data_IF_146422935586
#
_entry.id   IF_146422935586
#
_cell.length_a   1.000
_cell.length_b   1.000
_cell.length_c   1.000
_cell.angle_alpha   90.00
_cell.angle_beta   90.00
_cell.angle_gamma   90.00
#
_symmetry.space_group_name_H-M   'P 1'
#
loop_
_entity.id
_entity.type
_entity.pdbx_description
1 polymer ?
#
# COMPACT_ATOMS: atom_id res chain seq x y z
N UNK A 1 37.45 -42.67 48.35
CA UNK A 1 36.63 -41.78 48.25
C UNK A 1 36.17 -41.08 46.85
N UNK A 2 35.09 -41.74 46.51
CA UNK A 2 34.47 -41.09 45.18
C UNK A 2 33.48 -39.79 45.21
N UNK A 3 33.90 -38.35 45.14
CA UNK A 3 32.67 -37.60 45.30
C UNK A 3 33.07 -36.49 44.23
N UNK A 4 32.44 -36.63 42.67
CA UNK A 4 31.01 -36.03 42.45
C UNK A 4 31.17 -34.58 42.15
N UNK A 5 30.88 -34.35 40.60
CA UNK A 5 30.18 -33.34 40.04
C UNK A 5 30.73 -31.88 39.99
N UNK A 6 31.01 -31.37 38.62
CA UNK A 6 30.07 -30.40 37.71
C UNK A 6 29.95 -30.38 36.34
N UNK A 7 29.46 -30.83 35.61
CA UNK A 7 29.05 -30.37 34.47
C UNK A 7 27.79 -29.33 34.21
N UNK A 8 28.09 -28.15 34.40
CA UNK A 8 27.41 -26.89 33.82
C UNK A 8 27.12 -27.00 32.25
N UNK A 9 26.10 -27.50 31.73
CA UNK A 9 25.77 -27.28 30.07
C UNK A 9 24.89 -25.97 30.42
N UNK A 10 25.02 -24.90 29.85
CA UNK A 10 24.00 -23.66 30.07
C UNK A 10 24.25 -23.60 28.28
N UNK A 11 22.57 -24.10 28.02
CA UNK A 11 22.17 -24.10 26.49
C UNK A 11 21.64 -22.65 26.40
N UNK A 12 22.09 -21.68 25.56
CA UNK A 12 21.51 -20.27 25.74
C UNK A 12 20.41 -20.72 24.75
N UNK A 13 18.98 -19.97 25.35
CA UNK A 13 18.49 -19.89 24.67
C UNK A 13 17.81 -19.14 23.85
N UNK A 14 17.76 -18.85 22.25
CA UNK A 14 17.59 -18.21 21.43
C UNK A 14 16.32 -17.66 21.43
N UNK A 15 15.92 -16.32 22.03
CA UNK A 15 14.52 -16.09 21.78
C UNK A 15 14.03 -15.40 20.34
N UNK A 16 13.73 -16.50 19.45
CA UNK A 16 13.69 -16.20 17.95
C UNK A 16 12.14 -15.18 18.75
N UNK A 17 12.28 -14.13 17.97
CA UNK A 17 11.29 -12.46 18.30
C UNK A 17 10.18 -13.26 16.65
N UNK A 18 9.17 -13.72 16.91
CA UNK A 18 8.32 -13.39 15.77
C UNK A 18 7.50 -12.27 15.93
N UNK A 19 8.35 -11.44 14.42
CA UNK A 19 7.71 -10.20 14.16
C UNK A 19 5.91 -11.22 13.12
N UNK A 20 5.03 -10.44 14.28
CA UNK A 20 3.83 -10.79 13.78
C UNK A 20 3.98 -9.36 12.36
N UNK A 21 3.69 -9.89 11.48
CA UNK A 21 2.65 -8.86 10.07
C UNK A 21 1.79 -8.57 10.58
N UNK A 22 0.95 -7.04 10.65
CA UNK A 22 -0.42 -7.23 10.98
C UNK A 22 -0.75 -7.39 9.73
N UNK A 23 -1.57 -8.31 9.19
CA UNK A 23 -2.32 -8.79 8.22
C UNK A 23 -3.91 -8.68 9.03
N UNK A 24 -4.71 -7.83 8.94
CA UNK A 24 -6.00 -7.74 9.64
C UNK A 24 -7.14 -8.16 8.63
N UNK A 25 -7.22 -9.18 8.99
CA UNK A 25 -8.18 -9.77 8.26
C UNK A 25 -9.73 -10.03 8.78
N UNK A 26 -10.63 -9.37 8.09
CA UNK A 26 -12.13 -8.99 8.57
C UNK A 26 -13.16 -9.42 7.70
N UNK A 27 -13.45 -11.17 8.09
CA UNK A 27 -14.16 -11.76 6.85
C UNK A 27 -12.93 -11.95 5.71
N UNK A 28 -13.70 -11.75 4.65
CA UNK A 28 -12.83 -12.09 3.22
C UNK A 28 -11.79 -11.01 2.83
N UNK A 29 -12.10 -9.92 3.75
CA UNK A 29 -11.29 -8.91 3.38
C UNK A 29 -10.04 -8.46 4.19
N UNK A 30 -8.77 -8.60 3.42
CA UNK A 30 -7.21 -8.28 4.06
C UNK A 30 -6.91 -6.77 4.04
N UNK A 31 -6.61 -6.23 4.77
CA UNK A 31 -5.90 -4.71 5.11
C UNK A 31 -4.63 -4.66 5.32
N UNK A 32 -4.10 -4.63 4.10
CA UNK A 32 -1.90 -5.21 4.30
C UNK A 32 -1.70 -3.74 4.22
N UNK A 33 -1.21 -3.46 5.57
CA UNK A 33 0.32 -2.49 5.65
C UNK A 33 -0.75 -1.12 5.59
N UNK A 34 -1.70 -0.71 6.85
CA UNK A 34 -1.70 0.97 6.82
C UNK A 34 -0.86 1.48 7.42
N UNK A 35 -1.08 2.87 6.75
CA UNK A 35 0.27 3.67 7.06
C UNK A 35 -0.17 5.31 6.58
N UNK A 36 0.94 5.98 7.25
CA UNK A 36 0.97 7.60 7.23
C UNK A 36 2.24 7.78 7.17
N UNK A 37 2.69 9.24 6.09
CA UNK A 37 3.64 9.66 6.12
C UNK A 37 4.07 10.48 7.32
N UNK A 38 4.93 11.06 7.57
CA UNK A 38 5.19 11.70 8.37
C UNK A 38 5.21 13.20 8.14
N UNK A 39 4.16 14.06 8.92
CA UNK A 39 3.73 15.52 8.13
C UNK A 39 4.39 16.63 9.43
N UNK A 40 5.19 17.42 9.26
CA UNK A 40 5.05 18.49 9.79
C UNK A 40 4.00 19.01 11.26
N UNK A 41 5.12 18.83 12.74
CA UNK A 41 4.00 19.19 13.50
C UNK A 41 2.85 20.08 13.24
N UNK A 42 2.84 21.40 13.12
CA UNK A 42 1.89 22.01 12.65
C UNK A 42 0.85 21.88 10.86
N UNK A 43 0.86 20.64 11.00
CA UNK A 43 0.25 20.30 10.16
C UNK A 43 -1.42 19.94 10.19
N UNK A 44 -2.20 20.59 9.51
CA UNK A 44 -3.70 20.10 9.74
C UNK A 44 -3.98 18.85 8.69
N UNK A 45 -3.35 18.53 8.10
CA UNK A 45 -3.92 17.36 7.35
C UNK A 45 -2.54 16.49 7.11
N UNK A 46 -3.23 15.16 7.05
CA UNK A 46 -2.32 13.68 6.23
C UNK A 46 -3.29 12.94 5.91
N UNK A 47 -2.54 11.87 5.25
CA UNK A 47 -3.24 10.99 4.17
C UNK A 47 -2.47 9.58 4.71
N UNK A 48 -3.50 8.82 4.83
CA UNK A 48 -3.34 7.65 5.03
C UNK A 48 -3.24 6.14 3.73
N UNK A 49 -2.86 5.46 3.28
CA UNK A 49 -2.32 4.52 2.51
C UNK A 49 -2.04 2.88 2.75
N UNK A 50 -2.44 2.27 2.23
CA UNK A 50 -2.64 0.50 2.72
C UNK A 50 -3.39 0.12 1.57
N UNK A 51 -2.96 -1.46 1.21
CA UNK A 51 -3.96 -2.17 -0.24
C UNK A 51 -5.11 -2.80 0.88
N UNK A 52 -6.36 -3.25 0.28
CA UNK A 52 -7.24 -3.73 0.31
C UNK A 52 -7.34 -5.05 -0.55
N UNK A 53 -7.20 -6.34 -0.10
CA UNK A 53 -6.86 -7.35 -0.45
C UNK A 53 -8.68 -8.09 -0.37
N UNK A 54 -9.29 -8.49 -1.37
CA UNK A 54 -10.51 -8.61 -1.54
C UNK A 54 -10.55 -10.28 -1.45
N UNK A 55 -10.85 -10.97 -0.84
CA UNK A 55 -10.62 -12.83 -1.01
C UNK A 55 -12.13 -13.29 -1.17
N UNK A 56 -13.23 -12.41 -1.09
CA UNK A 56 -14.22 -12.93 -1.20
C UNK A 56 -14.68 -12.94 -2.77
N UNK A 57 -16.16 -13.57 -2.90
CA UNK A 57 -16.66 -13.90 -4.26
C UNK A 57 -17.45 -12.76 -4.68
N UNK A 58 -17.84 -11.67 -3.78
CA UNK A 58 -18.80 -10.40 -4.59
C UNK A 58 -17.68 -9.01 -3.79
N UNK A 59 -18.16 -8.36 -4.68
CA UNK A 59 -17.58 -6.98 -4.66
C UNK A 59 -18.05 -6.12 -3.77
N UNK A 60 -17.14 -5.75 -3.13
CA UNK A 60 -17.80 -4.62 -2.38
C UNK A 60 -16.77 -3.03 -2.13
N UNK A 61 -17.30 -2.19 -1.20
CA UNK A 61 -17.40 -0.92 -1.53
C UNK A 61 -17.05 -0.07 -0.44
N UNK A 62 -15.50 0.27 -0.20
CA UNK A 62 -15.18 1.49 0.85
C UNK A 62 -15.79 2.78 0.90
N UNK A 63 -16.88 2.92 1.96
CA UNK A 63 -17.80 3.95 1.44
C UNK A 63 -17.01 5.08 2.47
N UNK A 64 -16.69 5.29 3.27
CA UNK A 64 -15.90 5.85 4.15
C UNK A 64 -14.92 5.42 5.42
N UNK A 65 -14.30 6.45 5.65
CA UNK A 65 -13.43 6.40 6.63
C UNK A 65 -13.67 7.33 7.94
N UNK A 66 -13.29 6.99 9.24
CA UNK A 66 -13.11 7.88 10.37
C UNK A 66 -12.16 7.66 11.53
N UNK A 67 -11.67 8.53 11.87
CA UNK A 67 -10.49 8.13 12.79
C UNK A 67 -10.67 9.61 14.22
N UNK A 68 -10.49 9.19 15.38
CA UNK A 68 -10.43 10.16 16.28
C UNK A 68 -9.36 10.82 16.60
N UNK A 69 -8.12 10.90 15.70
CA UNK A 69 -7.19 12.07 15.46
C UNK A 69 -7.54 13.55 14.78
N UNK A 70 -8.59 13.35 13.82
CA UNK A 70 -9.23 14.37 13.00
C UNK A 70 -10.45 14.42 12.59
N UNK A 71 -10.88 15.97 12.85
CA UNK A 71 -12.41 16.43 12.69
C UNK A 71 -13.17 16.11 11.57
N UNK A 72 -12.33 15.60 10.08
CA UNK A 72 -12.87 15.30 9.28
C UNK A 72 -12.15 14.25 8.64
N UNK A 73 -12.51 13.62 8.17
CA UNK A 73 -11.97 12.14 7.33
C UNK A 73 -12.61 12.08 5.92
N UNK A 74 -11.85 12.34 4.40
CA UNK A 74 -12.66 12.12 3.12
C UNK A 74 -11.61 11.04 2.37
N UNK A 75 -12.41 10.35 1.41
CA UNK A 75 -11.92 9.37 0.45
C UNK A 75 -11.35 10.17 -0.96
N UNK A 76 -10.25 10.23 -1.40
CA UNK A 76 -9.37 10.60 -2.02
C UNK A 76 -8.91 9.93 -3.52
N UNK A 77 -8.95 10.78 -4.67
CA UNK A 77 -8.43 9.94 -5.55
C UNK A 77 -7.28 10.95 -6.41
N UNK A 78 -6.45 10.87 -7.62
CA UNK A 78 -5.68 11.44 -8.38
C UNK A 78 -6.29 11.13 -9.92
N UNK A 79 -7.13 12.07 -10.13
CA UNK A 79 -7.51 12.37 -11.80
C UNK A 79 -7.06 13.23 -12.66
N UNK A 80 -6.46 12.68 -13.91
CA UNK A 80 -5.98 13.40 -15.12
C UNK A 80 -7.28 14.39 -15.48
N UNK A 81 -7.03 15.67 -15.61
CA UNK A 81 -7.88 16.84 -15.94
C UNK A 81 -7.37 17.87 -16.37
N UNK A 82 -7.20 17.77 -17.80
CA UNK A 82 -6.75 19.06 -18.63
C UNK A 82 -5.18 18.86 -18.40
N UNK A 83 -4.47 17.85 -18.81
CA UNK A 83 -3.56 17.16 -18.58
C UNK A 83 -2.31 17.59 -16.95
N UNK A 84 -2.74 17.84 -16.10
CA UNK A 84 -2.95 18.00 -14.81
C UNK A 84 -3.32 16.78 -14.18
N UNK A 85 -2.42 16.30 -13.09
CA UNK A 85 -3.04 15.17 -12.04
C UNK A 85 -3.66 16.53 -10.85
N UNK A 86 -5.30 16.14 -10.48
CA UNK A 86 -5.31 16.89 -9.67
C UNK A 86 -6.50 16.01 -8.55
N UNK A 87 -5.85 16.18 -7.22
CA UNK A 87 -6.44 15.37 -6.02
C UNK A 87 -8.30 15.73 -5.94
N UNK A 88 -8.97 14.64 -5.71
CA UNK A 88 -10.26 15.08 -5.97
C UNK A 88 -10.95 13.87 -4.64
N UNK A 89 -11.91 14.43 -3.51
CA UNK A 89 -12.53 13.98 -3.32
C UNK A 89 -13.82 12.87 -3.93
N UNK A 90 -13.57 11.71 -3.84
CA UNK A 90 -14.69 10.46 -4.01
C UNK A 90 -15.65 9.79 -3.34
N UNK A 91 -16.67 9.96 -3.68
CA UNK A 91 -17.62 9.35 -2.61
C UNK A 91 -17.53 7.78 -1.94
N UNK A 92 -16.51 6.99 -2.79
CA UNK A 92 -16.51 5.92 -2.25
C UNK A 92 -15.62 5.11 -3.24
N UNK A 93 -14.80 3.97 -3.21
CA UNK A 93 -13.72 3.43 -3.57
C UNK A 93 -14.02 1.72 -4.04
N UNK A 94 -14.25 1.26 -5.01
CA UNK A 94 -14.72 -0.26 -5.38
C UNK A 94 -13.67 -1.17 -4.91
N UNK A 95 -14.39 -2.12 -4.39
CA UNK A 95 -13.17 -3.02 -3.74
C UNK A 95 -13.54 -4.27 -4.53
N UNK A 96 -12.90 -4.66 -6.08
CA UNK A 96 -13.76 -5.54 -6.65
C UNK A 96 -12.93 -6.90 -5.75
N UNK A 97 -14.23 -8.51 -6.14
CA UNK A 97 -13.83 -9.58 -5.31
C UNK A 97 -12.47 -9.99 -6.60
N UNK A 98 -11.41 -11.31 -5.23
CA UNK A 98 -10.26 -11.60 -6.20
C UNK A 98 -9.70 -10.36 -6.87
N UNK A 99 -9.39 -9.19 -5.88
CA UNK A 99 -8.74 -8.31 -6.62
C UNK A 99 -8.08 -7.58 -5.19
N UNK A 100 -6.72 -6.54 -5.82
CA UNK A 100 -6.58 -5.77 -4.67
C UNK A 100 -6.75 -4.74 -5.10
N UNK A 101 -7.45 -3.40 -4.32
CA UNK A 101 -7.24 -2.00 -4.32
C UNK A 101 -6.38 -1.59 -3.83
N UNK A 102 -5.60 -0.51 -4.46
CA UNK A 102 -4.43 0.10 -3.60
C UNK A 102 -4.12 1.59 -3.37
N UNK A 103 -4.56 1.71 -1.93
CA UNK A 103 -4.64 3.26 -1.91
C UNK A 103 -2.77 3.62 -1.53
N UNK A 104 -1.97 3.98 -2.47
CA UNK A 104 -0.76 4.71 -2.87
C UNK A 104 -0.50 6.60 -3.12
N UNK A 105 0.56 6.31 -2.52
CA UNK A 105 0.65 7.98 -3.01
C UNK A 105 0.58 8.47 -4.54
N UNK A 106 0.01 9.71 -4.89
CA UNK A 106 -0.32 9.70 -6.18
C UNK A 106 -1.71 8.88 -6.98
N UNK A 107 -2.18 8.59 -6.12
CA UNK A 107 -3.63 7.75 -6.40
C UNK A 107 -4.60 7.69 -5.61
N UNK A 108 -5.23 6.33 -5.10
CA UNK A 108 -6.34 6.58 -3.76
C UNK A 108 -5.70 6.74 -2.42
N UNK A 109 -6.45 7.62 -1.44
CA UNK A 109 -6.01 7.68 -0.22
C UNK A 109 -6.69 7.96 0.69
N UNK A 110 -6.58 8.20 2.00
CA UNK A 110 -7.59 8.69 2.76
C UNK A 110 -7.12 10.09 3.38
N UNK A 111 -8.03 11.26 3.12
CA UNK A 111 -7.19 12.62 3.72
C UNK A 111 -7.97 12.46 4.93
N UNK A 112 -6.99 12.95 6.10
CA UNK A 112 -7.39 13.70 7.13
C UNK A 112 -7.30 14.80 7.22
N UNK A 113 -8.11 15.77 8.00
CA UNK A 113 -8.11 17.18 8.57
C UNK A 113 -8.54 17.45 9.21
N UNK A 114 -8.15 18.62 10.07
CA UNK A 114 -8.38 19.07 10.91
C UNK A 114 -7.95 18.45 12.09
N UNK A 115 -6.58 17.97 11.95
CA UNK A 115 -5.87 17.52 12.96
C UNK A 115 -5.57 18.33 14.30
N UNK A 116 -5.93 18.07 15.31
CA UNK A 116 -5.61 18.66 16.60
C UNK A 116 -3.90 18.40 17.00
N UNK A 117 -3.69 17.13 17.24
CA UNK A 117 -2.64 16.79 16.83
C UNK A 117 -1.65 15.94 16.25
N UNK A 118 -0.63 16.18 15.40
CA UNK A 118 0.36 15.09 14.58
C UNK A 118 0.54 14.04 14.99
N UNK A 119 0.45 12.73 14.64
CA UNK A 119 1.20 11.42 15.26
C UNK A 119 2.79 11.71 14.76
N UNK A 120 3.58 11.65 16.08
CA UNK A 120 5.03 11.25 15.89
C UNK A 120 5.76 10.18 14.95
N UNK A 121 6.42 10.55 14.40
CA UNK A 121 7.21 8.87 13.51
C UNK A 121 7.49 7.79 14.10
N UNK A 122 6.63 6.88 13.58
CA UNK A 122 6.76 5.39 14.42
C UNK A 122 5.32 5.09 15.04
N UNK A 123 5.06 6.11 15.49
CA UNK A 123 3.47 5.87 16.42
C UNK A 123 2.32 5.35 15.55
N UNK A 124 1.27 4.82 16.09
CA UNK A 124 0.27 4.04 15.32
C UNK A 124 -1.05 4.78 16.05
N UNK A 125 -1.62 5.04 14.79
CA UNK A 125 -3.38 5.47 15.31
C UNK A 125 -4.50 4.71 14.66
N UNK A 126 -5.67 5.29 15.13
CA UNK A 126 -6.62 3.89 15.00
C UNK A 126 -7.83 4.24 13.43
N UNK A 127 -7.63 3.98 12.60
CA UNK A 127 -8.66 4.00 11.23
C UNK A 127 -9.72 3.10 11.36
N UNK A 128 -10.85 3.57 11.22
CA UNK A 128 -12.16 2.66 10.97
C UNK A 128 -12.93 2.72 9.70
N UNK A 129 -12.60 1.58 9.08
CA UNK A 129 -13.15 1.84 7.43
C UNK A 129 -14.49 1.08 7.33
N UNK A 130 -15.43 1.52 6.62
CA UNK A 130 -16.70 1.30 6.81
C UNK A 130 -17.12 0.90 5.25
N UNK A 131 -17.00 -0.64 5.25
CA UNK A 131 -17.58 -1.01 4.31
C UNK A 131 -18.66 -1.35 3.74
N UNK A 132 -19.88 -1.40 2.51
CA UNK A 132 -21.04 -1.59 2.18
C UNK A 132 -21.56 -3.02 2.62
N UNK A 133 -20.81 -3.67 2.09
CA UNK A 133 -20.87 -5.44 2.49
C UNK A 133 -20.04 -5.93 3.90
N UNK A 134 -18.93 -5.81 3.88
CA UNK A 134 -17.61 -6.04 5.27
C UNK A 134 -18.23 -5.34 6.19
N UNK A 135 -18.96 -4.32 6.57
CA UNK A 135 -19.25 -3.34 7.84
C UNK A 135 -18.09 -2.73 8.17
N UNK A 136 -17.96 -2.63 9.57
CA UNK A 136 -16.51 -1.74 9.93
C UNK A 136 -15.46 -3.00 10.06
N UNK A 137 -14.45 -2.24 9.85
CA UNK A 137 -13.11 -2.56 9.65
C UNK A 137 -12.28 -1.26 10.48
N UNK A 138 -11.68 -2.03 11.74
CA UNK A 138 -10.79 -1.34 12.57
C UNK A 138 -9.61 -1.51 12.42
N UNK A 139 -8.57 -0.68 11.57
CA UNK A 139 -7.20 -0.86 10.97
C UNK A 139 -5.87 0.09 12.17
N UNK A 140 -5.06 -0.21 12.42
CA UNK A 140 -3.96 0.51 13.37
C UNK A 140 -3.22 1.47 11.96
N UNK A 141 -2.90 2.33 11.77
CA UNK A 141 -2.21 3.51 10.97
C UNK A 141 -0.68 3.54 11.74
N UNK A 142 0.27 3.23 10.81
CA UNK A 142 2.07 3.65 11.36
C UNK A 142 2.37 4.58 10.79
N UNK A 143 2.85 5.45 11.56
CA UNK A 143 2.85 6.87 11.20
C UNK A 143 4.91 6.26 10.26
N UNK A 144 5.03 6.32 9.43
CA UNK A 144 6.86 6.15 8.87
C UNK A 144 7.04 7.40 8.02
N UNK A 145 8.40 7.55 7.66
CA UNK A 145 9.52 8.09 7.39
C UNK A 145 8.69 9.02 6.01
N UNK A 146 8.68 10.15 5.60
CA UNK A 146 8.18 10.78 4.69
C UNK A 146 9.29 9.72 2.82
N UNK A 147 10.22 9.49 3.14
CA UNK A 147 10.62 8.65 2.35
C UNK A 147 10.39 6.92 2.20
N UNK A 148 9.40 6.35 2.75
CA UNK A 148 9.03 4.92 3.04
C UNK A 148 8.19 5.24 1.69
N UNK A 149 8.65 3.59 1.31
CA UNK A 149 7.55 3.31 0.17
C UNK A 149 7.41 1.42 0.68
N UNK A 150 6.35 1.08 0.99
CA UNK A 150 5.86 -0.38 1.21
C UNK A 150 6.39 -1.11 0.14
N UNK A 151 6.19 -2.50 0.46
CA UNK A 151 6.81 -3.62 -0.59
C UNK A 151 5.80 -3.70 -1.38
N UNK A 152 4.58 -3.99 -1.61
CA UNK A 152 3.90 -3.52 -2.48
C UNK A 152 3.05 -2.67 -3.54
N UNK A 153 4.21 -1.67 -3.39
CA UNK A 153 4.22 -0.55 -4.01
C UNK A 153 5.75 -0.96 -5.09
N UNK A 154 6.62 -1.38 -4.02
CA UNK A 154 7.88 -1.62 -4.70
C UNK A 154 7.87 -2.93 -6.17
N UNK A 155 6.88 -3.36 -6.31
CA UNK A 155 6.49 -4.49 -7.13
C UNK A 155 6.47 -4.10 -8.77
N UNK A 156 5.27 -2.79 -8.65
CA UNK A 156 4.96 -2.76 -9.79
C UNK A 156 5.55 -1.97 -10.55
N UNK A 157 7.06 -1.08 -9.87
CA UNK A 157 8.06 -0.67 -10.39
C UNK A 157 8.79 -1.16 -11.60
N UNK A 158 8.97 -2.54 -10.89
CA UNK A 158 9.71 -4.18 -12.11
C UNK A 158 9.15 -4.19 -13.55
N UNK A 159 7.71 -4.08 -13.33
CA UNK A 159 7.45 -4.09 -14.78
C UNK A 159 6.91 -3.02 -15.64
N UNK A 160 7.15 -1.84 -15.16
CA UNK A 160 7.18 -0.72 -15.90
C UNK A 160 8.32 -0.57 -16.89
N UNK A 161 9.59 -0.94 -16.65
CA UNK A 161 10.69 -1.10 -17.17
C UNK A 161 10.99 -2.17 -18.20
N UNK A 162 10.28 -3.26 -18.20
CA UNK A 162 10.13 -4.22 -19.28
C UNK A 162 9.77 -3.71 -20.54
N UNK A 163 8.82 -2.95 -20.37
CA UNK A 163 7.63 -2.65 -21.84
C UNK A 163 8.38 -1.64 -22.93
N UNK A 164 10.17 -1.27 -23.12
CA UNK A 164 10.61 -0.07 -23.32
C UNK A 164 11.54 -0.51 -24.78
N UNK A 165 11.36 -2.30 -24.98
CA UNK A 165 12.69 -3.01 -26.05
C UNK A 165 11.91 -3.54 -27.21
N UNK A 166 10.59 -3.54 -27.59
CA UNK A 166 9.85 -4.86 -29.04
C UNK A 166 9.17 -3.94 -29.65
N UNK A 167 9.93 -2.94 -30.37
CA UNK A 167 9.73 -2.81 -31.53
C UNK A 167 10.38 -2.35 -32.82
N UNK A 168 11.11 -3.05 -33.24
CA UNK A 168 12.39 -2.98 -34.68
C UNK A 168 12.07 -4.42 -34.92
N UNK A 169 11.54 -5.25 -35.46
CA UNK A 169 11.38 -6.34 -36.55
C UNK A 169 11.07 -5.89 -38.14
N UNK A 170 11.70 -4.93 -38.61
CA UNK A 170 11.36 -5.37 -40.42
C UNK A 170 12.54 -5.76 -41.06
N UNK A 171 12.91 -7.12 -41.15
CA UNK A 171 13.26 -8.14 -41.78
C UNK A 171 12.26 -8.36 -43.04
N UNK A 172 12.60 -7.84 -44.55
CA UNK A 172 12.07 -8.58 -45.36
C UNK A 172 12.96 -8.04 -46.31
N UNK A 173 12.87 -9.16 -47.15
CA UNK A 173 14.34 -9.20 -48.55
C UNK A 173 13.83 -8.94 -49.59
N UNK A 174 14.61 -8.51 -50.78
CA UNK A 174 14.06 -8.31 -51.81
C UNK A 174 14.90 -8.58 -52.30
N UNK A 175 15.99 -9.94 -53.36
CA UNK A 175 16.78 -10.17 -54.31
C UNK A 175 16.43 -9.28 -55.88
N UNK A 176 18.29 -9.21 -56.01
CA UNK A 176 18.33 -9.73 -57.27
C UNK A 176 17.45 -8.54 -58.59
N UNK A 177 18.45 -8.01 -59.25
CA UNK A 177 18.22 -8.14 -60.71
C UNK A 177 19.35 -7.11 -61.16
N UNK A 178 20.24 -7.27 -61.98
CA UNK A 178 21.62 -6.94 -62.71
C UNK A 178 20.91 -5.64 -63.84
N UNK A 179 21.33 -5.17 -64.13
CA UNK A 179 21.76 -4.59 -65.89
C UNK A 179 22.55 -3.63 -66.25
N UNK A 180 23.09 -4.01 -66.69
CA UNK A 180 24.67 -3.06 -67.83
C UNK A 180 23.85 -1.36 -67.76
N UNK A 181 24.67 -1.01 -67.66
CA UNK A 181 25.00 0.56 -68.82
C UNK A 181 26.54 1.11 -68.57
N UNK A 182 27.21 1.00 -69.61
CA UNK A 182 28.82 2.60 -69.52
C UNK A 182 29.61 2.09 -68.37
#
# INVERSE_FOLDING_TARGET
MTLFRSALLGSLLTLTAWAQAHDMTHGDLAIDHPWSKQVPPTSQVAAAFFAIDNQGKTDDVLLRATSPIAGKTELHAHIHEDGMMKMREVENIPVPANDKTLLKPGGLHVMFFDLEAVPTLGEMFPLTLYFKHAGKVNVEVKVEPATYVPEYMASESVDADSKKHEGMNDGDKHADMSHDHH
#
